data_IF_115681341903
#
_entry.id   IF_115681341903
#
_cell.length_a   1.000
_cell.length_b   1.000
_cell.length_c   1.000
_cell.angle_alpha   90.00
_cell.angle_beta   90.00
_cell.angle_gamma   90.00
#
_symmetry.space_group_name_H-M   'P 1'
#
loop_
_entity.id
_entity.type
_entity.pdbx_description
1 polymer ?
#
# COMPACT_ATOMS: atom_id res chain seq x y z
N UNK A 1 13.55 -57.76 13.74
CA UNK A 1 12.89 -55.97 13.36
C UNK A 1 12.77 -55.46 14.31
N UNK A 2 12.42 -55.83 15.48
CA UNK A 2 12.03 -55.05 16.45
C UNK A 2 13.06 -54.29 16.79
N UNK A 3 14.57 -55.33 17.02
CA UNK A 3 15.52 -54.94 17.79
C UNK A 3 16.50 -53.61 16.80
N UNK A 4 16.05 -53.92 15.71
CA UNK A 4 16.82 -52.85 14.53
C UNK A 4 16.12 -51.53 14.74
N UNK A 5 14.75 -51.21 15.06
CA UNK A 5 14.00 -50.43 14.89
C UNK A 5 14.49 -49.79 16.34
N UNK A 6 14.62 -50.82 17.75
CA UNK A 6 15.31 -49.97 18.88
C UNK A 6 16.42 -49.48 18.66
N UNK A 7 17.43 -50.22 17.99
CA UNK A 7 19.25 -49.21 17.83
C UNK A 7 19.20 -47.92 17.30
N UNK A 8 18.24 -48.13 16.41
CA UNK A 8 17.60 -46.90 15.59
C UNK A 8 17.66 -45.49 16.49
N UNK A 9 16.40 -46.01 16.92
CA UNK A 9 15.39 -44.64 18.00
C UNK A 9 16.70 -44.25 19.14
N UNK A 10 17.91 -45.33 19.77
CA UNK A 10 19.05 -45.10 20.13
C UNK A 10 20.13 -44.36 19.37
N UNK A 11 20.21 -44.54 18.16
CA UNK A 11 21.27 -43.73 17.61
C UNK A 11 21.45 -42.36 18.12
N UNK A 12 22.71 -41.90 18.72
CA UNK A 12 23.11 -40.87 18.88
C UNK A 12 22.80 -39.18 17.89
N UNK A 13 22.53 -40.28 16.20
CA UNK A 13 22.85 -39.21 15.60
C UNK A 13 21.21 -39.17 15.65
N UNK A 14 20.27 -39.74 15.72
CA UNK A 14 18.78 -39.75 15.60
C UNK A 14 18.47 -39.15 16.74
N UNK A 15 18.91 -39.22 18.08
CA UNK A 15 18.54 -38.39 18.84
C UNK A 15 18.83 -37.10 19.02
N UNK A 16 20.28 -36.57 18.21
CA UNK A 16 20.16 -34.82 18.28
C UNK A 16 19.60 -34.67 17.26
N UNK A 17 19.45 -34.86 16.12
CA UNK A 17 18.25 -34.67 15.32
C UNK A 17 17.10 -34.55 15.69
N UNK A 18 16.41 -35.44 16.52
CA UNK A 18 15.33 -35.29 17.38
C UNK A 18 15.01 -33.70 17.96
N UNK A 19 16.68 -33.49 18.93
CA UNK A 19 16.55 -33.04 19.92
C UNK A 19 16.81 -31.18 19.26
N UNK A 20 17.22 -31.32 17.78
CA UNK A 20 17.17 -30.04 17.11
C UNK A 20 16.03 -29.88 16.30
N UNK A 21 15.19 -30.73 16.03
CA UNK A 21 13.67 -30.45 15.42
C UNK A 21 13.12 -29.66 16.61
N UNK A 22 12.63 -30.50 17.71
CA UNK A 22 12.20 -30.05 19.04
C UNK A 22 12.51 -28.66 19.34
N UNK A 23 13.48 -28.05 19.00
CA UNK A 23 14.22 -26.76 19.42
C UNK A 23 13.52 -25.90 18.40
N UNK A 24 13.79 -26.86 17.08
CA UNK A 24 13.05 -25.68 16.37
C UNK A 24 11.65 -25.30 15.97
N UNK A 25 10.57 -26.18 16.48
CA UNK A 25 9.67 -26.14 16.80
C UNK A 25 9.13 -25.51 17.76
N UNK A 26 10.10 -25.17 19.08
CA UNK A 26 9.35 -24.71 20.03
C UNK A 26 9.79 -22.96 20.17
N UNK A 27 11.11 -22.54 18.80
CA UNK A 27 11.75 -20.88 18.65
C UNK A 27 10.25 -20.70 17.67
N UNK A 28 9.62 -21.87 16.61
CA UNK A 28 8.83 -21.28 15.62
C UNK A 28 7.64 -21.06 16.56
N UNK A 29 7.00 -22.10 17.60
CA UNK A 29 6.14 -21.22 18.34
C UNK A 29 5.99 -20.75 19.12
N UNK A 30 7.26 -20.01 19.63
CA UNK A 30 7.59 -19.15 20.42
C UNK A 30 7.64 -17.41 19.56
N UNK A 31 7.86 -17.49 18.27
CA UNK A 31 8.05 -16.32 17.47
C UNK A 31 6.62 -16.24 16.68
N UNK A 32 5.83 -17.50 16.81
CA UNK A 32 4.45 -17.11 16.19
C UNK A 32 3.65 -16.60 16.98
N UNK A 33 4.00 -17.17 18.86
CA UNK A 33 3.33 -16.02 20.24
C UNK A 33 3.61 -15.19 19.99
N UNK A 34 4.81 -14.91 19.81
CA UNK A 34 5.43 -13.08 20.18
C UNK A 34 4.87 -12.40 18.68
N UNK A 35 4.57 -13.04 17.58
CA UNK A 35 3.60 -12.21 16.30
C UNK A 35 2.26 -11.70 17.09
N UNK A 36 1.57 -12.62 17.46
CA UNK A 36 0.22 -12.88 17.73
C UNK A 36 0.48 -11.69 18.99
N UNK A 37 1.16 -11.51 19.70
CA UNK A 37 0.83 -10.30 20.80
C UNK A 37 1.51 -8.90 20.45
N UNK A 38 2.10 -8.93 18.76
CA UNK A 38 2.34 -8.01 18.71
C UNK A 38 1.31 -7.13 17.64
N UNK A 39 0.90 -8.29 17.17
CA UNK A 39 -0.47 -7.70 16.37
C UNK A 39 -1.61 -7.38 17.35
N UNK A 40 -2.00 -7.76 18.86
CA UNK A 40 -2.91 -7.58 19.52
C UNK A 40 -2.74 -6.11 20.19
N UNK A 41 -0.87 -5.52 20.40
CA UNK A 41 -0.64 -4.51 20.64
C UNK A 41 -0.74 -3.52 19.73
N UNK A 42 -0.31 -3.45 18.42
CA UNK A 42 -0.59 -2.59 17.32
C UNK A 42 -1.74 -2.57 16.99
N UNK A 43 -3.40 -3.58 17.20
CA UNK A 43 -4.49 -3.49 16.91
C UNK A 43 -4.93 -2.35 18.19
N UNK A 44 -4.90 -2.40 19.37
CA UNK A 44 -5.20 -1.92 20.35
C UNK A 44 -5.02 -0.22 20.00
N UNK A 45 -3.41 -0.12 19.81
CA UNK A 45 -2.72 1.40 19.41
C UNK A 45 -3.58 1.50 18.38
N UNK A 46 -4.44 0.72 17.23
CA UNK A 46 -4.76 1.53 16.22
C UNK A 46 -6.40 2.17 16.51
N UNK A 47 -6.92 1.26 17.82
CA UNK A 47 -8.00 1.67 18.18
C UNK A 47 -8.05 2.74 19.11
N UNK A 48 -7.17 3.52 19.60
CA UNK A 48 -6.95 3.74 20.75
C UNK A 48 -6.12 5.53 19.36
N UNK A 49 -5.72 5.46 18.64
CA UNK A 49 -4.95 6.08 17.45
C UNK A 49 -6.34 6.92 16.50
N UNK A 50 -7.16 5.91 16.36
CA UNK A 50 -8.76 6.47 15.51
C UNK A 50 -9.29 7.43 16.26
N UNK A 51 -9.36 6.80 17.75
CA UNK A 51 -10.30 8.17 18.94
C UNK A 51 -9.75 9.31 19.15
N UNK A 52 -8.20 9.77 18.79
CA UNK A 52 -7.83 10.69 18.68
C UNK A 52 -7.62 11.02 17.28
N UNK A 53 -7.91 10.60 16.56
CA UNK A 53 -7.76 11.09 15.08
C UNK A 53 -9.08 12.17 14.89
N UNK A 54 -10.19 11.21 15.29
CA UNK A 54 -11.91 11.79 14.92
C UNK A 54 -11.92 13.42 16.03
N UNK A 55 -10.77 13.46 17.00
CA UNK A 55 -10.62 14.55 17.83
C UNK A 55 -10.29 15.80 16.80
N UNK A 56 -10.96 16.69 16.50
CA UNK A 56 -9.99 17.77 15.90
C UNK A 56 -9.19 18.44 16.93
N UNK A 57 -9.09 19.29 18.10
CA UNK A 57 -8.20 19.66 18.67
C UNK A 57 -6.89 18.56 18.72
N UNK A 58 -7.05 17.44 18.56
CA UNK A 58 -5.76 17.16 18.86
C UNK A 58 -4.48 17.32 17.71
N UNK A 59 -3.65 17.73 18.12
CA UNK A 59 -2.21 18.31 17.64
C UNK A 59 -1.71 16.91 16.19
N UNK A 60 -1.85 17.69 15.25
CA UNK A 60 -1.24 16.42 13.87
C UNK A 60 0.09 16.11 13.85
N UNK A 61 0.82 17.22 14.58
CA UNK A 61 3.01 16.66 14.71
C UNK A 61 2.52 15.38 15.78
N UNK A 62 1.81 15.39 17.25
CA UNK A 62 1.41 14.76 18.13
C UNK A 62 0.97 12.94 17.11
N UNK A 63 -0.16 13.51 16.14
CA UNK A 63 -0.44 12.13 15.22
C UNK A 63 0.35 11.60 14.50
N UNK A 64 1.08 12.39 13.52
CA UNK A 64 2.25 12.37 12.78
C UNK A 64 3.50 11.36 13.81
N UNK A 65 3.63 11.40 14.92
CA UNK A 65 4.63 11.17 15.72
C UNK A 65 3.91 9.55 16.31
N UNK A 66 3.08 9.53 16.79
CA UNK A 66 2.28 8.02 16.89
C UNK A 66 1.86 7.23 15.93
N UNK A 67 1.97 8.05 14.43
CA UNK A 67 1.81 6.97 13.37
C UNK A 67 2.77 6.02 12.99
N UNK A 68 3.94 7.00 13.33
CA UNK A 68 5.42 6.03 12.95
C UNK A 68 5.71 4.77 14.06
N UNK A 69 5.23 5.06 15.05
CA UNK A 69 5.17 3.77 16.26
C UNK A 69 4.48 2.12 15.87
N UNK A 70 3.74 2.45 14.72
CA UNK A 70 3.36 1.08 14.25
C UNK A 70 4.42 0.55 13.17
N UNK A 71 4.74 -0.66 13.80
CA UNK A 71 5.91 -1.66 13.40
C UNK A 71 4.86 -2.15 11.79
N UNK A 72 4.09 -2.97 12.32
CA UNK A 72 3.38 -3.65 11.28
C UNK A 72 2.95 -2.74 10.18
N UNK A 73 3.19 -3.01 8.69
CA UNK A 73 3.02 -1.89 7.61
C UNK A 73 1.56 -2.18 7.39
N UNK A 74 0.47 -3.12 7.31
CA UNK A 74 -0.62 -3.23 7.50
C UNK A 74 -1.07 -2.06 8.44
N UNK A 75 -0.88 -1.93 9.52
CA UNK A 75 -1.31 -0.90 10.18
C UNK A 75 -0.85 0.40 10.21
N UNK A 76 0.46 0.90 9.72
CA UNK A 76 0.54 1.91 10.21
C UNK A 76 0.39 2.46 7.96
N UNK A 77 -0.23 1.73 7.10
CA UNK A 77 -1.23 1.67 6.31
C UNK A 77 -2.60 2.51 6.27
N UNK A 78 -2.69 2.14 7.39
CA UNK A 78 -4.31 2.23 8.08
C UNK A 78 -4.11 3.74 8.52
N UNK A 79 -3.52 4.14 9.31
CA UNK A 79 -3.13 4.96 10.26
C UNK A 79 -2.41 6.41 9.54
N UNK A 80 -1.67 6.07 8.35
CA UNK A 80 -1.40 7.11 7.53
C UNK A 80 -1.83 7.55 6.62
N UNK A 81 -2.90 6.73 5.99
CA UNK A 81 -4.16 7.04 5.26
C UNK A 81 -5.24 8.01 5.88
N UNK A 82 -5.76 7.29 7.53
CA UNK A 82 -6.37 8.18 7.78
C UNK A 82 -5.74 9.73 8.19
N UNK A 83 -4.52 10.08 8.47
CA UNK A 83 -3.48 11.10 8.86
C UNK A 83 -3.46 12.62 7.06
N UNK A 84 -3.31 11.53 6.51
CA UNK A 84 -3.09 11.77 5.09
C UNK A 84 -4.52 12.31 4.75
N UNK A 85 -5.81 11.75 5.07
CA UNK A 85 -7.06 12.23 4.59
C UNK A 85 -7.64 13.46 5.43
N UNK A 86 -7.22 13.65 6.98
CA UNK A 86 -7.26 14.40 7.93
C UNK A 86 -6.22 15.80 6.96
N UNK A 87 -5.58 15.35 6.18
CA UNK A 87 -4.52 16.63 6.10
C UNK A 87 -5.36 17.39 5.03
N UNK A 88 -5.35 16.37 3.65
CA UNK A 88 -6.44 16.53 2.81
C UNK A 88 -7.89 17.63 2.84
N UNK A 89 -8.69 16.93 3.96
CA UNK A 89 -9.81 17.56 4.82
C UNK A 89 -9.44 19.50 5.33
N UNK A 90 -8.22 19.11 5.88
CA UNK A 90 -7.79 20.56 6.39
C UNK A 90 -6.68 21.82 5.11
N UNK A 91 -7.05 21.27 3.43
CA UNK A 91 -6.29 21.71 2.59
C UNK A 91 -4.63 21.54 3.26
N UNK A 92 -4.02 20.67 3.69
CA UNK A 92 -2.83 21.00 4.08
C UNK A 92 -1.92 19.48 2.95
N UNK A 93 -2.08 19.91 1.72
CA UNK A 93 -1.98 19.00 0.53
C UNK A 93 -0.52 18.61 0.44
N UNK A 94 0.46 19.22 0.92
CA UNK A 94 1.97 18.68 0.91
C UNK A 94 1.84 17.93 2.15
N UNK A 95 1.38 17.83 3.27
CA UNK A 95 1.66 16.73 4.41
C UNK A 95 1.11 15.80 3.68
N UNK A 96 -0.22 15.54 3.39
CA UNK A 96 -0.87 14.53 2.40
C UNK A 96 -0.04 14.00 1.89
N UNK A 97 0.12 14.94 0.90
CA UNK A 97 1.59 14.15 -0.26
C UNK A 97 3.21 13.55 0.50
N UNK A 98 3.61 14.04 1.29
CA UNK A 98 4.35 13.59 2.09
C UNK A 98 4.20 11.99 2.79
N UNK A 99 3.07 12.11 3.44
CA UNK A 99 2.74 10.82 4.22
C UNK A 99 2.33 9.79 3.14
N UNK A 100 2.05 10.06 1.76
CA UNK A 100 1.55 8.95 0.43
C UNK A 100 3.04 8.68 0.44
N UNK A 101 4.04 10.00 -0.33
CA UNK A 101 5.47 9.25 -0.54
C UNK A 101 6.22 8.50 0.80
N UNK A 102 5.87 8.92 1.84
CA UNK A 102 6.66 7.88 2.99
C UNK A 102 5.78 6.17 2.83
N UNK A 103 4.48 6.33 3.39
CA UNK A 103 3.78 4.80 2.75
C UNK A 103 4.54 4.26 1.02
N UNK A 104 4.62 5.07 0.65
CA UNK A 104 5.07 4.21 -0.93
C UNK A 104 6.46 3.58 -0.91
N UNK A 105 7.47 4.30 0.21
CA UNK A 105 8.80 3.91 0.46
C UNK A 105 8.74 2.70 1.33
N UNK A 106 7.84 2.51 2.52
CA UNK A 106 7.32 1.63 3.58
C UNK A 106 6.99 0.10 3.09
N UNK A 107 6.22 0.78 1.61
CA UNK A 107 5.39 -0.31 1.34
C UNK A 107 6.56 -1.06 0.22
N UNK A 108 8.15 -0.23 -0.75
CA UNK A 108 8.76 -1.36 -1.12
C UNK A 108 9.17 -1.99 0.07
N UNK A 109 9.76 -1.81 1.13
CA UNK A 109 10.40 -2.17 1.82
C UNK A 109 10.16 -2.92 2.92
N UNK A 110 8.55 -3.10 2.65
CA UNK A 110 7.82 -4.41 3.62
C UNK A 110 7.93 -5.38 3.08
N UNK A 111 7.76 -6.15 3.63
CA UNK A 111 8.04 -7.95 3.65
C UNK A 111 5.73 -8.58 2.67
N UNK A 112 5.86 -7.55 2.41
CA UNK A 112 4.37 -7.82 1.50
C UNK A 112 4.57 -8.75 0.16
N UNK A 113 3.82 -9.84 0.16
CA UNK A 113 3.81 -10.74 -1.29
C UNK A 113 3.48 -9.48 -2.10
N UNK A 114 4.29 -10.29 -3.49
CA UNK A 114 4.27 -9.58 -4.81
C UNK A 114 2.75 -9.30 -5.02
N UNK A 115 1.51 -9.62 -4.80
CA UNK A 115 0.12 -9.73 -6.01
C UNK A 115 -0.03 -8.04 -4.36
N UNK A 116 -0.02 -8.47 -3.43
CA UNK A 116 -0.51 -7.28 -1.70
C UNK A 116 0.53 -6.24 -2.52
N UNK A 117 1.52 -6.08 -2.78
CA UNK A 117 2.59 -5.00 -2.99
C UNK A 117 1.88 -4.18 -3.98
N UNK A 118 1.71 -4.93 -5.29
CA UNK A 118 1.23 -4.10 -6.63
C UNK A 118 0.08 -3.41 -6.52
N UNK A 119 -1.16 -4.52 -5.75
CA UNK A 119 -1.91 -3.60 -5.19
C UNK A 119 -1.98 -2.43 -4.40
N UNK A 120 -1.58 -2.42 -2.98
CA UNK A 120 -1.31 -1.20 -2.20
C UNK A 120 -0.65 -0.03 -2.84
N UNK A 121 0.42 -0.12 -3.37
CA UNK A 121 1.24 0.40 -4.11
C UNK A 121 0.18 1.16 -5.18
N UNK A 122 -0.47 0.75 -6.30
CA UNK A 122 -1.28 1.48 -7.00
C UNK A 122 -2.10 2.22 -6.55
N UNK A 123 -2.93 2.00 -5.30
CA UNK A 123 -4.03 3.01 -4.25
C UNK A 123 -2.67 3.92 -3.90
N UNK A 124 -1.37 3.64 -3.30
CA UNK A 124 -1.09 5.17 -2.90
C UNK A 124 -0.23 5.58 -3.81
N UNK A 125 -0.02 5.50 -5.35
CA UNK A 125 0.55 5.89 -6.61
C UNK A 125 -0.52 7.19 -6.85
N UNK A 126 -1.72 6.07 -7.02
CA UNK A 126 -3.12 7.20 -7.38
C UNK A 126 -3.30 8.46 -6.20
N UNK A 127 -3.16 7.84 -5.42
CA UNK A 127 -3.41 9.43 -4.26
C UNK A 127 -1.95 10.23 -4.29
N UNK A 128 -0.84 10.01 -4.51
CA UNK A 128 -0.19 11.16 -5.01
C UNK A 128 -0.34 11.52 -5.98
N UNK A 129 -0.31 11.27 -7.40
CA UNK A 129 -1.42 11.60 -8.48
C UNK A 129 -2.41 12.69 -8.28
N UNK A 130 -3.37 12.27 -7.99
CA UNK A 130 -4.62 13.01 -7.29
C UNK A 130 -4.22 14.30 -6.69
N UNK A 131 -3.22 14.49 -5.60
CA UNK A 131 -2.78 14.73 -4.70
C UNK A 131 -1.89 16.07 -5.36
N UNK A 132 -0.84 15.32 -6.69
CA UNK A 132 -0.03 16.43 -7.55
C UNK A 132 -1.27 17.37 -8.45
N UNK A 133 -1.90 16.39 -8.84
CA UNK A 133 -3.22 17.51 -9.23
C UNK A 133 -3.35 18.75 -9.11
N UNK A 134 -3.98 18.26 -7.67
CA UNK A 134 -4.33 19.00 -6.48
C UNK A 134 -3.52 20.59 -6.64
N UNK A 135 -2.27 20.44 -6.49
CA UNK A 135 -1.38 21.13 -6.11
C UNK A 135 -0.33 21.88 -7.31
N UNK A 136 -1.18 22.07 -8.40
CA UNK A 136 -0.93 22.27 -9.82
C UNK A 136 0.35 21.71 -10.50
N UNK A 137 0.99 20.62 -9.43
CA UNK A 137 2.56 19.67 -9.91
C UNK A 137 2.52 18.68 -10.64
N UNK A 138 2.52 19.49 -11.71
CA UNK A 138 2.93 18.50 -12.97
C UNK A 138 4.24 17.47 -12.98
N UNK A 139 5.56 18.03 -12.69
CA UNK A 139 7.02 17.65 -12.72
C UNK A 139 7.14 16.23 -11.80
N UNK A 140 6.21 16.65 -10.51
CA UNK A 140 6.16 15.12 -9.52
C UNK A 140 5.01 14.65 -9.72
N UNK A 141 4.12 14.36 -10.13
CA UNK A 141 3.09 13.81 -10.72
C UNK A 141 3.31 12.83 -11.84
N UNK A 142 4.06 13.09 -12.77
CA UNK A 142 4.69 12.64 -13.94
C UNK A 142 5.57 11.92 -13.41
N UNK A 143 6.38 11.65 -12.25
CA UNK A 143 7.22 10.82 -12.06
C UNK A 143 6.41 9.41 -11.41
N UNK A 144 5.45 9.41 -10.89
CA UNK A 144 4.58 8.57 -10.11
C UNK A 144 4.02 7.97 -11.58
N UNK A 145 3.37 8.47 -12.41
CA UNK A 145 2.71 8.21 -13.60
C UNK A 145 3.80 7.11 -14.79
N UNK A 146 5.02 7.25 -14.18
CA UNK A 146 5.69 6.94 -15.10
C UNK A 146 6.08 4.95 -14.10
N UNK A 147 5.63 5.24 -12.76
CA UNK A 147 5.73 4.20 -12.10
C UNK A 147 4.47 3.04 -12.12
N UNK A 148 3.48 3.45 -12.65
CA UNK A 148 1.83 2.64 -12.93
C UNK A 148 2.44 1.42 -13.60
N UNK A 149 1.89 0.24 -13.10
CA UNK A 149 1.71 -0.86 -13.76
C UNK A 149 0.56 -0.46 -15.21
N UNK A 150 0.97 -0.81 -16.41
CA UNK A 150 0.02 -0.96 -17.52
C UNK A 150 -0.95 -2.02 -17.42
N UNK A 151 -2.34 -0.78 -16.99
CA UNK A 151 -3.57 -1.60 -17.24
C UNK A 151 -4.52 -0.34 -17.24
N UNK A 152 -5.84 -1.26 -17.92
CA UNK A 152 -6.70 -0.09 -18.00
C UNK A 152 -7.44 1.06 -16.89
N UNK A 153 -7.07 0.47 -15.94
CA UNK A 153 -7.79 2.00 -14.51
C UNK A 153 -6.15 2.74 -14.77
N UNK A 154 -4.94 2.28 -14.80
CA UNK A 154 -3.55 3.38 -14.62
C UNK A 154 -3.74 3.85 -16.05
N UNK A 155 -4.16 3.51 -17.05
CA UNK A 155 -4.27 4.45 -18.39
C UNK A 155 -5.62 5.41 -18.33
N UNK A 156 -6.63 5.04 -17.20
CA UNK A 156 -7.32 5.96 -17.36
C UNK A 156 -6.95 7.33 -16.33
N UNK A 157 -6.06 7.11 -15.06
CA UNK A 157 -5.78 7.47 -14.19
C UNK A 157 -4.60 8.59 -15.02
N UNK A 158 -4.00 7.81 -15.51
CA UNK A 158 -3.12 8.67 -16.46
C UNK A 158 -3.67 9.85 -17.64
N UNK A 159 -4.33 9.63 -18.26
CA UNK A 159 -5.52 10.42 -18.98
C UNK A 159 -6.26 11.50 -18.38
N UNK A 160 -6.86 10.85 -17.19
CA UNK A 160 -6.48 12.33 -16.25
C UNK A 160 -6.32 13.17 -15.95
N UNK A 161 -4.77 12.58 -15.26
CA UNK A 161 -3.10 13.47 -15.03
C UNK A 161 -3.57 14.49 -16.27
N UNK A 162 -3.27 13.79 -17.59
CA UNK A 162 -2.49 14.56 -18.90
C UNK A 162 -3.67 15.49 -19.08
N UNK A 163 -4.55 15.36 -19.46
CA UNK A 163 -6.01 16.37 -18.87
C UNK A 163 -6.20 17.48 -18.39
N UNK A 164 -5.85 17.22 -16.56
CA UNK A 164 -5.86 18.47 -16.33
C UNK A 164 -4.66 19.33 -16.51
N UNK A 165 -3.54 19.03 -17.12
CA UNK A 165 -2.89 19.57 -17.19
C UNK A 165 -2.19 20.37 -18.91
N UNK A 166 -3.39 20.03 -19.54
CA UNK A 166 -3.85 20.48 -20.74
C UNK A 166 -2.77 19.62 -22.12
N UNK A 167 -2.17 18.59 -21.59
CA UNK A 167 -2.08 17.52 -22.62
C UNK A 167 -2.79 16.75 -23.31
N UNK A 168 -3.47 17.25 -24.11
CA UNK A 168 -4.63 16.60 -24.84
C UNK A 168 -4.26 15.29 -25.44
N UNK A 169 -3.43 15.44 -26.29
CA UNK A 169 -2.74 14.32 -27.04
C UNK A 169 -2.32 13.34 -26.15
N UNK A 170 -1.30 13.42 -24.92
CA UNK A 170 -1.49 12.32 -24.02
C UNK A 170 -1.95 11.77 -23.34
N UNK A 171 -3.40 12.72 -22.72
CA UNK A 171 -4.76 12.28 -22.51
C UNK A 171 -5.28 11.02 -23.18
N UNK A 172 -5.76 11.59 -24.23
CA UNK A 172 -6.56 11.00 -25.41
C UNK A 172 -5.66 9.90 -25.57
N UNK A 173 -4.14 9.43 -26.02
CA UNK A 173 -3.47 7.93 -25.78
C UNK A 173 -3.90 7.15 -24.83
N UNK A 174 -3.18 8.22 -23.47
CA UNK A 174 -3.88 7.15 -22.24
C UNK A 174 -5.30 6.79 -22.46
N UNK A 175 -6.42 7.47 -22.49
CA UNK A 175 -8.01 7.07 -23.09
C UNK A 175 -8.26 5.90 -23.94
N UNK A 176 -7.23 5.87 -25.33
CA UNK A 176 -7.34 4.98 -25.88
C UNK A 176 -6.36 3.59 -25.49
N UNK A 177 -5.62 3.81 -24.62
CA UNK A 177 -5.00 2.30 -24.35
C UNK A 177 -5.66 1.86 -23.09
N UNK A 178 -6.18 2.67 -22.20
CA UNK A 178 -7.69 2.25 -21.15
C UNK A 178 -8.93 1.73 -22.79
N UNK A 179 -9.49 2.05 -23.72
CA UNK A 179 -10.44 1.79 -24.06
C UNK A 179 -9.82 0.22 -24.75
N UNK A 180 -9.03 -0.05 -25.29
CA UNK A 180 -8.03 -1.35 -25.45
C UNK A 180 -8.46 -2.91 -24.63
N UNK A 181 -8.31 -2.48 -23.19
CA UNK A 181 -8.41 -2.86 -22.29
C UNK A 181 -10.04 -3.33 -21.73
N UNK A 182 -10.67 -2.28 -21.75
CA UNK A 182 -12.17 -2.51 -21.75
C UNK A 182 -13.01 -3.41 -22.01
N UNK A 183 -14.10 -4.59 -21.17
CA UNK A 183 -14.89 -4.77 -21.93
C UNK A 183 -16.50 -4.66 -21.41
N UNK A 184 -16.46 -3.63 -20.72
CA UNK A 184 -17.80 -3.10 -20.28
C UNK A 184 -18.01 -1.95 -20.98
N UNK A 185 -19.17 -2.64 -21.36
CA UNK A 185 -19.41 -1.43 -22.44
C UNK A 185 -20.25 0.20 -21.52
N UNK A 186 -20.93 0.14 -20.02
CA UNK A 186 -20.25 1.27 -19.58
C UNK A 186 -19.40 2.11 -19.56
N UNK A 187 -18.73 1.40 -18.84
CA UNK A 187 -16.49 2.02 -18.46
C UNK A 187 -16.33 2.34 -19.90
N UNK A 188 -16.53 1.47 -20.91
CA UNK A 188 -16.43 2.11 -22.22
C UNK A 188 -17.09 3.63 -22.70
N UNK A 189 -18.31 3.68 -22.37
CA UNK A 189 -19.03 4.46 -23.07
C UNK A 189 -18.45 5.83 -21.50
N UNK A 190 -18.21 5.71 -20.76
CA UNK A 190 -17.18 6.92 -19.76
C UNK A 190 -16.41 7.51 -20.08
N UNK A 191 -15.68 6.38 -20.43
CA UNK A 191 -13.53 6.90 -20.84
C UNK A 191 -13.72 7.78 -22.16
N UNK A 192 -14.43 7.28 -23.16
CA UNK A 192 -15.02 7.93 -24.12
C UNK A 192 -15.28 9.64 -23.85
N UNK A 193 -16.47 9.86 -22.99
CA UNK A 193 -16.91 10.87 -22.42
C UNK A 193 -16.09 11.86 -21.84
N UNK A 194 -14.80 11.19 -21.78
CA UNK A 194 -13.45 11.75 -20.79
C UNK A 194 -12.48 12.43 -21.93
N UNK A 195 -12.09 11.84 -23.27
CA UNK A 195 -11.86 12.07 -24.12
C UNK A 195 -12.14 14.03 -24.44
N UNK A 196 -10.97 14.61 -25.16
CA UNK A 196 -10.75 15.96 -25.58
C UNK A 196 -10.84 15.73 -26.76
N UNK A 197 -11.92 16.32 -27.35
CA UNK A 197 -12.04 16.37 -29.06
C UNK A 197 -11.63 17.77 -29.20
N UNK A 198 -10.92 17.87 -29.91
CA UNK A 198 -10.77 19.38 -30.38
C UNK A 198 -12.01 20.02 -31.30
N UNK A 199 -13.00 21.00 -31.14
CA UNK A 199 -13.39 21.67 -31.64
C UNK A 199 -12.69 22.61 -32.66
N UNK A 200 -12.14 22.53 -33.69
CA UNK A 200 -11.65 23.08 -34.65
C UNK A 200 -11.97 24.70 -34.82
#
# INVERSE_FOLDING_TARGET
MIDRILNFFKNKYFLIALALLVVFIAIYQFLDYQNKLKNDDEFKKLISFNEKVIIEETDFNELMEESDKFTIFGYKLIVKSLLAQKAIENKNLISARNIYNQLYIDGMNSNLGRDSRSIINSEIIENIIRINIQLDDFEEGKKFINSLEQNQRNHELEGDFYKYFKKFDEANNSYDKALEEETDEGKINFIRLKKVYSND
#
